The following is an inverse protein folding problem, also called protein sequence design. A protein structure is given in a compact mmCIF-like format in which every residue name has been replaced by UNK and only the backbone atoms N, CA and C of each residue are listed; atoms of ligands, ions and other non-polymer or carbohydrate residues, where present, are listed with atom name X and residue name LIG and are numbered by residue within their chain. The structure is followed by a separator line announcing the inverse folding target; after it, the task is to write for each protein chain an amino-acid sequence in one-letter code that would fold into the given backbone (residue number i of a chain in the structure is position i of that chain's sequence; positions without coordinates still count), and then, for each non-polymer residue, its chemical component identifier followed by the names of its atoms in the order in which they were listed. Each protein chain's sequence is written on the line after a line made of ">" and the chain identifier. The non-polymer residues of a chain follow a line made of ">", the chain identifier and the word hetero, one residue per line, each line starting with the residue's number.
data_IF_935737419859
#
_entry.id   IF_935737419859
#
_cell.length_a   1.000
_cell.length_b   1.000
_cell.length_c   1.000
_cell.angle_alpha   90.00
_cell.angle_beta   90.00
_cell.angle_gamma   90.00
#
_symmetry.space_group_name_H-M   'P 1'
#
loop_
_entity.id
_entity.type
_entity.pdbx_description
1 polymer ?
#
# COMPACT_ATOMS: atom_id res chain seq x y z
N UNK A 1 -2.22 10.53 -4.71
CA UNK A 1 -2.48 11.59 -5.34
C UNK A 1 -1.65 11.72 -7.07
N UNK A 2 -2.74 11.82 -7.97
CA UNK A 2 -1.88 12.25 -9.59
C UNK A 2 -2.05 14.01 -9.68
N UNK A 3 -1.16 14.43 -9.91
CA UNK A 3 -1.29 15.98 -10.98
C UNK A 3 -1.60 15.91 -11.69
N UNK A 4 -3.10 16.55 -12.42
CA UNK A 4 -3.66 17.07 -13.14
C UNK A 4 -2.81 17.78 -14.40
N UNK A 5 -2.29 17.65 -15.63
CA UNK A 5 -1.63 18.62 -16.70
C UNK A 5 -3.13 18.54 -17.52
N UNK A 6 -3.79 19.41 -17.59
CA UNK A 6 -4.92 20.27 -18.57
C UNK A 6 -4.35 20.78 -19.44
N UNK A 7 -4.02 20.27 -20.44
CA UNK A 7 -4.26 21.61 -21.56
C UNK A 7 -5.91 21.85 -21.80
N UNK A 8 -6.00 23.07 -22.19
CA UNK A 8 -7.41 23.28 -22.34
C UNK A 8 -7.89 23.23 -23.69
N UNK A 9 -7.41 22.46 -24.61
CA UNK A 9 -7.77 22.93 -25.86
C UNK A 9 -8.18 21.85 -26.65
N UNK A 10 -8.54 20.33 -26.07
CA UNK A 10 -9.46 19.44 -26.48
C UNK A 10 -10.43 19.16 -26.29
N UNK A 11 -11.56 19.09 -26.75
CA UNK A 11 -12.96 18.99 -26.52
C UNK A 11 -13.15 17.56 -26.57
N UNK A 12 -12.05 16.65 -26.26
CA UNK A 12 -12.17 15.02 -26.14
C UNK A 12 -11.55 14.90 -24.24
N UNK A 13 -12.19 13.81 -23.39
CA UNK A 13 -12.27 13.71 -21.93
C UNK A 13 -10.83 13.04 -22.16
N UNK A 14 -9.61 13.64 -22.62
CA UNK A 14 -8.58 13.04 -22.36
C UNK A 14 -7.58 13.66 -20.85
N UNK A 15 -8.00 12.63 -19.92
CA UNK A 15 -7.35 13.53 -18.86
C UNK A 15 -5.74 13.19 -18.86
N UNK A 16 -4.77 14.24 -19.36
CA UNK A 16 -3.38 13.64 -19.22
C UNK A 16 -2.96 14.18 -17.53
N UNK A 17 -2.15 13.26 -17.39
CA UNK A 17 -1.88 13.35 -16.00
C UNK A 17 -0.05 12.77 -16.01
N UNK A 18 0.81 13.73 -14.95
CA UNK A 18 1.99 12.90 -14.53
C UNK A 18 2.39 11.59 -14.79
N UNK A 19 2.94 10.50 -15.22
CA UNK A 19 3.19 9.44 -14.73
C UNK A 19 3.85 9.55 -13.84
N UNK A 20 3.64 10.24 -12.34
CA UNK A 20 4.38 10.43 -11.27
C UNK A 20 3.55 9.74 -10.19
N UNK A 21 3.98 9.29 -9.24
CA UNK A 21 3.06 9.33 -7.75
C UNK A 21 3.63 9.05 -6.32
N UNK A 22 3.23 9.87 -5.34
CA UNK A 22 3.94 10.02 -4.32
C UNK A 22 4.14 8.57 -4.17
N UNK A 23 5.60 8.02 -3.74
CA UNK A 23 5.53 7.08 -2.87
C UNK A 23 5.84 6.59 -2.02
N UNK A 24 5.80 7.40 -0.85
CA UNK A 24 6.99 7.31 0.76
C UNK A 24 5.76 5.99 1.44
N UNK A 25 4.15 6.74 1.14
CA UNK A 25 3.00 6.09 1.47
C UNK A 25 2.51 5.32 0.40
N UNK A 26 1.79 3.88 0.85
CA UNK A 26 1.05 3.48 -0.53
C UNK A 26 0.18 2.29 0.77
N UNK A 27 -1.27 2.22 0.02
CA UNK A 27 -2.25 0.99 0.66
C UNK A 27 -1.52 -0.19 0.22
N UNK A 28 -1.92 -1.58 1.45
CA UNK A 28 -1.61 -2.89 0.90
C UNK A 28 -1.92 -3.09 -0.54
N UNK A 29 -3.07 -3.24 -0.74
CA UNK A 29 -3.60 -3.66 -1.90
C UNK A 29 -2.82 -2.96 -3.15
N UNK A 30 -2.17 -2.07 -2.97
CA UNK A 30 -1.25 -1.55 -4.18
C UNK A 30 0.18 -1.49 -4.19
N UNK A 31 0.38 -2.37 -3.32
CA UNK A 31 2.16 -3.11 -2.82
C UNK A 31 2.29 -4.32 -3.21
N UNK A 32 1.14 -4.75 -3.20
CA UNK A 32 0.87 -6.39 -3.90
C UNK A 32 1.60 -6.75 -5.04
N UNK A 33 3.03 -7.63 -4.95
CA UNK A 33 4.05 -8.03 -5.65
C UNK A 33 4.91 -6.93 -5.93
N UNK A 34 5.20 -6.09 -4.82
CA UNK A 34 6.46 -5.02 -4.91
C UNK A 34 7.51 -5.54 -3.49
N UNK A 35 8.74 -5.73 -4.00
CA UNK A 35 9.64 -6.45 -2.53
C UNK A 35 10.26 -4.90 -2.37
N UNK A 36 10.12 -4.77 -1.02
CA UNK A 36 10.80 -3.69 -0.45
C UNK A 36 11.90 -3.71 0.60
N UNK A 37 12.86 -2.86 0.06
CA UNK A 37 14.26 -3.06 1.29
C UNK A 37 13.33 -3.16 2.65
N UNK A 38 12.59 -2.07 2.84
CA UNK A 38 12.47 -1.68 4.29
C UNK A 38 10.86 -1.05 4.17
N UNK A 39 10.27 -1.34 5.29
CA UNK A 39 9.11 -1.22 5.26
C UNK A 39 8.87 -0.74 6.60
N UNK A 40 7.67 0.84 6.96
CA UNK A 40 6.78 0.98 8.40
C UNK A 40 5.35 0.75 8.24
N UNK A 41 4.82 -0.09 8.84
CA UNK A 41 3.61 -1.51 8.97
C UNK A 41 2.10 -0.17 9.73
N UNK A 42 1.35 0.08 9.51
CA UNK A 42 0.36 0.80 9.94
C UNK A 42 -0.93 0.25 9.94
N UNK A 43 -1.28 -0.92 10.68
CA UNK A 43 -2.26 -1.45 10.37
C UNK A 43 -4.05 -0.69 11.75
N UNK A 44 -4.32 0.12 10.98
CA UNK A 44 -4.92 1.12 11.73
C UNK A 44 -6.81 0.09 11.65
N UNK A 45 -6.85 -0.83 10.86
CA UNK A 45 -7.98 -1.28 10.82
C UNK A 45 -7.83 -3.18 11.28
N UNK A 46 -8.37 -3.61 12.18
CA UNK A 46 -8.49 -4.81 12.59
C UNK A 46 -9.34 -5.61 12.17
N UNK A 47 -9.18 -6.82 12.17
CA UNK A 47 -10.26 -8.16 11.13
C UNK A 47 -9.97 -7.97 9.55
N UNK A 48 -9.49 -7.40 9.25
CA UNK A 48 -8.67 -7.41 7.69
C UNK A 48 -7.98 -8.26 7.23
N UNK A 49 -8.50 -9.64 6.27
CA UNK A 49 -8.37 -10.75 6.13
C UNK A 49 -6.92 -10.93 5.51
N UNK A 50 -5.84 -11.08 5.45
CA UNK A 50 -4.36 -11.76 5.08
C UNK A 50 -3.84 -10.05 5.18
N UNK A 51 -4.01 -8.66 5.80
CA UNK A 51 -3.74 -7.83 5.05
C UNK A 51 -2.23 -7.82 6.14
N UNK A 52 -1.71 -8.50 7.36
CA UNK A 52 -0.52 -8.22 7.89
C UNK A 52 0.32 -9.21 7.00
N UNK A 53 0.01 -10.38 6.79
CA UNK A 53 0.76 -11.46 5.73
C UNK A 53 1.05 -10.65 4.57
N UNK A 54 0.23 -10.34 3.71
CA UNK A 54 0.50 -9.40 2.63
C UNK A 54 1.97 -8.26 2.62
N UNK A 55 1.82 -7.62 4.02
CA UNK A 55 2.34 -6.65 4.51
C UNK A 55 3.51 -6.77 4.97
N UNK A 56 4.29 -8.13 5.54
CA UNK A 56 5.05 -8.12 5.98
C UNK A 56 5.72 -9.29 4.96
N UNK A 57 5.37 -10.13 4.26
CA UNK A 57 6.04 -10.83 3.08
C UNK A 57 6.26 -10.05 1.89
N UNK A 58 6.39 -8.48 2.37
CA UNK A 58 7.28 -7.85 1.48
C UNK A 58 8.72 -7.58 1.18
N UNK A 59 9.14 -7.67 2.44
CA UNK A 59 10.36 -7.49 3.27
C UNK A 59 11.19 -8.56 3.48
N UNK A 60 12.16 -8.95 3.12
CA UNK A 60 13.18 -10.18 3.40
C UNK A 60 13.61 -10.21 4.78
N UNK A 61 13.68 -9.53 5.57
CA UNK A 61 14.82 -9.18 6.97
C UNK A 61 13.34 -8.87 8.00
N UNK A 62 13.61 -9.40 8.98
CA UNK A 62 13.26 -9.23 10.31
C UNK A 62 13.16 -7.57 10.91
N UNK A 63 14.82 -7.48 10.72
CA UNK A 63 15.15 -5.71 11.31
C UNK A 63 15.01 -5.00 10.09
N UNK A 64 14.17 -5.47 8.97
CA UNK A 64 13.68 -4.01 8.07
C UNK A 64 11.95 -3.99 7.99
N UNK A 65 11.62 -4.03 9.40
CA UNK A 65 10.46 -3.58 9.11
C UNK A 65 9.95 -3.45 10.93
N UNK A 66 9.03 -2.08 10.42
CA UNK A 66 8.95 -1.30 11.66
C UNK A 66 7.63 -1.22 11.70
N UNK A 67 6.54 -1.46 13.19
CA UNK A 67 5.24 -1.34 13.12
C UNK A 67 5.00 0.31 14.17
N UNK A 68 4.20 1.09 13.65
CA UNK A 68 3.51 2.16 13.71
C UNK A 68 2.33 1.74 14.98
N UNK A 69 2.46 1.84 15.84
CA UNK A 69 1.07 1.83 17.14
C UNK A 69 1.79 0.26 17.58
N UNK A 70 0.30 -0.19 18.67
CA UNK A 70 0.30 -1.55 19.28
C UNK A 70 -0.35 -2.67 18.38
N UNK A 71 0.15 -3.56 17.26
CA UNK A 71 -0.48 -3.98 16.65
C UNK A 71 -0.66 -5.24 17.33
N UNK A 72 -2.49 -5.62 17.89
CA UNK A 72 -3.21 -6.50 18.34
C UNK A 72 -3.04 -7.65 17.84
N UNK A 73 -2.97 -9.19 18.30
CA UNK A 73 -3.63 -10.50 16.89
C UNK A 73 -5.12 -10.19 16.60
N UNK A 74 -5.81 -8.98 16.35
CA UNK A 74 -6.93 -9.04 15.76
C UNK A 74 -6.45 -8.28 14.63
N UNK A 75 -5.56 -7.65 14.45
CA UNK A 75 -4.58 -7.39 13.19
C UNK A 75 -4.06 -8.36 12.23
N UNK A 76 -4.20 -9.80 12.67
CA UNK A 76 -3.77 -11.35 11.83
C UNK A 76 -4.61 -12.08 11.95
N UNK A 77 -5.90 -11.56 11.51
CA UNK A 77 -6.11 -12.40 10.85
C UNK A 77 -6.30 -13.03 9.38
N UNK A 78 -6.14 -14.36 9.98
CA UNK A 78 -5.65 -15.20 8.29
C UNK A 78 -6.71 -15.24 7.31
N UNK A 79 -6.45 -14.93 5.97
CA UNK A 79 -7.46 -14.98 4.70
C UNK A 79 -8.40 -16.33 4.96
N UNK A 80 -9.90 -16.30 5.25
CA UNK A 80 -10.72 -17.42 5.16
C UNK A 80 -11.14 -17.60 3.39
N UNK A 81 -10.34 -18.50 2.85
CA UNK A 81 -10.59 -18.90 1.58
C UNK A 81 -9.33 -19.98 0.74
N UNK A 82 -10.10 -21.04 0.55
CA UNK A 82 -9.89 -21.56 -0.77
C UNK A 82 -10.93 -22.23 -1.12
#
# INVERSE_FOLDING_TARGET
>A
MVYRYTDQDTRDTRAAFFPVRLGYATTLHKVQGATLNHITLWLNRANIQGAAYVALSRVQYDVQWRFVGNPTVHHFTPASGF
#
